data_IF_047590469722
#
_entry.id   IF_047590469722
#
_cell.length_a   1.000
_cell.length_b   1.000
_cell.length_c   1.000
_cell.angle_alpha   90.00
_cell.angle_beta   90.00
_cell.angle_gamma   90.00
#
_symmetry.space_group_name_H-M   'P 1'
#
loop_
_entity.id
_entity.type
_entity.pdbx_description
1 polymer ?
#
# COMPACT_ATOMS: atom_id res chain seq x y z
N UNK A 1 -1.22 -11.29 9.18
CA UNK A 1 -1.11 -11.61 7.63
C UNK A 1 -1.88 -10.56 6.64
N UNK A 2 -1.83 -10.16 5.68
CA UNK A 2 -2.65 -9.49 4.56
C UNK A 2 -2.50 -9.87 3.35
N UNK A 3 -3.90 -9.99 3.00
CA UNK A 3 -4.37 -10.45 1.85
C UNK A 3 -3.36 -9.36 0.35
N UNK A 4 -3.39 -10.75 -0.59
CA UNK A 4 -2.91 -9.92 -2.04
C UNK A 4 -3.19 -8.47 -2.22
N UNK A 5 -2.67 -7.48 -2.48
CA UNK A 5 -2.91 -6.29 -2.63
C UNK A 5 -2.40 -5.06 -3.86
N UNK A 6 -2.60 -4.18 -4.00
CA UNK A 6 -1.51 -3.12 -4.40
C UNK A 6 -1.94 -2.30 -4.04
N UNK A 7 -0.72 -1.08 -3.56
CA UNK A 7 -0.36 0.31 -2.63
C UNK A 7 -1.15 1.32 -3.26
N UNK A 8 -0.87 1.58 -4.39
CA UNK A 8 -1.27 2.60 -5.08
C UNK A 8 -2.18 1.74 -6.30
N UNK A 9 -3.30 1.27 -6.22
CA UNK A 9 -4.21 0.53 -7.46
C UNK A 9 -5.36 1.64 -7.96
N UNK A 10 -5.24 3.05 -7.91
CA UNK A 10 -6.23 3.50 -8.59
C UNK A 10 -5.75 5.06 -8.39
N UNK A 11 -4.44 5.48 -8.15
CA UNK A 11 -3.52 6.73 -9.03
C UNK A 11 -4.06 7.71 -7.47
N UNK A 12 -3.55 7.69 -6.25
CA UNK A 12 -3.97 8.23 -5.66
C UNK A 12 -2.75 9.27 -5.09
N UNK A 13 -1.54 9.09 -5.60
CA UNK A 13 -0.23 9.42 -6.16
C UNK A 13 0.70 8.90 -5.67
N UNK A 14 0.40 7.76 -4.87
CA UNK A 14 2.00 6.85 -4.17
C UNK A 14 1.97 6.14 -5.39
N UNK A 15 3.82 6.70 -5.25
CA UNK A 15 4.84 6.13 -6.30
C UNK A 15 5.65 5.36 -6.25
N UNK A 16 6.07 5.42 -4.97
CA UNK A 16 7.03 4.57 -4.39
C UNK A 16 7.03 4.29 -2.65
N UNK A 17 6.64 3.24 -2.76
CA UNK A 17 6.77 2.38 -1.39
C UNK A 17 8.47 1.81 -1.03
N UNK A 18 8.23 2.30 0.98
CA UNK A 18 9.74 2.15 0.84
C UNK A 18 9.32 1.38 2.52
N UNK A 19 9.97 0.64 2.59
CA UNK A 19 9.57 -0.34 4.12
C UNK A 19 11.10 -0.59 4.94
N UNK A 20 10.97 -0.23 5.73
CA UNK A 20 12.02 -0.29 6.89
C UNK A 20 11.91 -1.60 7.97
N UNK A 21 12.03 -2.55 8.07
CA UNK A 21 12.11 -3.80 9.16
C UNK A 21 13.40 -3.67 10.43
N UNK A 22 12.39 -4.11 11.44
CA UNK A 22 13.31 -3.92 12.77
C UNK A 22 13.66 -5.13 13.54
N UNK A 23 12.75 -6.15 12.88
CA UNK A 23 12.83 -7.49 13.70
C UNK A 23 14.61 -8.50 13.50
N UNK A 24 15.04 -8.50 14.66
CA UNK A 24 16.17 -9.05 15.34
C UNK A 24 16.00 -10.34 15.10
N UNK A 25 16.72 -10.97 14.45
CA UNK A 25 17.13 -12.66 14.57
C UNK A 25 15.93 -13.36 14.40
N UNK A 26 15.35 -12.74 13.05
CA UNK A 26 14.08 -13.57 12.37
C UNK A 26 14.35 -14.35 11.37
N UNK A 27 13.48 -15.23 11.68
CA UNK A 27 13.64 -17.09 11.10
C UNK A 27 12.34 -16.34 10.63
N UNK A 28 12.22 -16.62 9.36
CA UNK A 28 10.57 -16.68 8.47
C UNK A 28 10.10 -18.47 8.38
N UNK A 29 10.78 -19.27 8.36
CA UNK A 29 9.93 -20.37 8.40
C UNK A 29 9.83 -20.88 10.07
N UNK A 30 9.98 -19.87 10.92
CA UNK A 30 9.30 -20.46 12.21
C UNK A 30 8.29 -19.22 12.87
N UNK A 31 8.51 -17.89 12.27
CA UNK A 31 8.14 -17.15 13.22
C UNK A 31 7.31 -16.45 11.63
N UNK A 32 7.25 -16.99 10.29
CA UNK A 32 6.20 -16.53 9.50
C UNK A 32 6.72 -14.92 8.89
N UNK A 33 5.24 -14.14 8.62
CA UNK A 33 5.79 -12.58 8.52
C UNK A 33 6.50 -12.50 6.66
N UNK A 34 6.43 -13.41 6.17
CA UNK A 34 7.22 -13.50 4.36
C UNK A 34 6.44 -12.41 3.67
N UNK A 35 7.07 -11.38 3.37
CA UNK A 35 6.48 -10.59 2.33
C UNK A 35 6.39 -11.39 1.02
N UNK A 36 5.67 -11.78 0.33
CA UNK A 36 5.75 -11.88 -1.27
C UNK A 36 5.21 -10.78 -2.42
N UNK A 37 6.29 -10.18 -3.23
CA UNK A 37 6.20 -9.74 -4.53
C UNK A 37 5.68 -10.28 -5.18
N UNK A 38 4.82 -9.87 -6.39
CA UNK A 38 4.23 -10.65 -7.43
C UNK A 38 4.78 -9.69 -8.79
N UNK A 39 5.83 -9.58 -9.43
CA UNK A 39 5.95 -8.28 -9.79
C UNK A 39 5.04 -8.62 -11.64
N UNK A 40 4.33 -7.91 -12.24
CA UNK A 40 3.89 -7.77 -13.59
C UNK A 40 4.66 -8.16 -14.37
N UNK A 41 4.20 -9.21 -15.20
CA UNK A 41 5.03 -8.87 -16.52
C UNK A 41 6.37 -10.41 -16.38
N UNK A 42 6.62 -11.03 -15.01
CA UNK A 42 7.48 -11.56 -14.84
C UNK A 42 7.22 -13.19 -13.69
N UNK A 43 7.73 -14.36 -14.22
CA UNK A 43 7.26 -15.20 -13.61
C UNK A 43 7.76 -16.00 -12.39
N UNK A 44 8.20 -14.87 -11.82
CA UNK A 44 8.92 -14.70 -10.23
C UNK A 44 8.03 -14.33 -9.23
N UNK A 45 8.39 -15.06 -7.93
CA UNK A 45 8.06 -14.27 -6.57
C UNK A 45 8.88 -14.01 -6.34
N UNK A 46 9.14 -12.80 -5.61
CA UNK A 46 10.08 -12.52 -4.80
C UNK A 46 9.65 -12.49 -3.67
N UNK A 47 10.08 -13.10 -2.11
CA UNK A 47 10.15 -13.59 -1.20
C UNK A 47 11.40 -12.72 -0.50
N UNK A 48 10.38 -11.88 0.28
CA UNK A 48 11.14 -10.97 1.23
C UNK A 48 11.31 -11.26 2.76
N UNK A 49 12.32 -11.55 3.66
CA UNK A 49 12.08 -12.01 5.03
C UNK A 49 11.94 -10.36 5.77
N UNK A 50 11.63 -9.76 6.62
CA UNK A 50 11.30 -8.91 7.16
C UNK A 50 12.65 -8.85 8.25
N UNK A 51 14.12 -9.07 7.74
CA UNK A 51 14.78 -9.02 8.76
C UNK A 51 15.20 -7.54 9.37
N UNK A 52 15.78 -7.43 10.43
CA UNK A 52 16.51 -6.10 10.84
C UNK A 52 17.33 -5.42 9.68
N UNK A 53 17.20 -4.34 9.57
CA UNK A 53 17.90 -3.29 9.21
C UNK A 53 17.92 -3.40 6.93
N UNK A 54 16.25 -4.29 7.24
CA UNK A 54 16.26 -4.29 6.09
C UNK A 54 16.14 -2.94 5.36
N UNK A 55 16.10 -1.93 4.40
CA UNK A 55 15.43 -1.16 3.36
C UNK A 55 14.80 -1.79 2.06
N UNK A 56 13.63 -1.76 1.78
CA UNK A 56 12.62 -2.32 0.68
C UNK A 56 12.54 -1.03 -0.14
N UNK A 57 12.40 -1.35 -1.02
CA UNK A 57 11.78 -0.32 -2.09
C UNK A 57 11.48 -1.04 -3.41
N UNK A 58 9.88 -0.77 -3.62
CA UNK A 58 9.21 -0.97 -4.86
C UNK A 58 8.60 -0.02 -5.26
N UNK A 59 7.86 0.14 -6.50
CA UNK A 59 6.65 0.79 -7.34
C UNK A 59 5.64 0.27 -6.54
N UNK A 60 5.07 1.55 -5.80
CA UNK A 60 3.41 1.54 -5.28
C UNK A 60 2.08 0.56 -6.36
N UNK A 61 2.78 1.03 -7.78
CA UNK A 61 1.23 0.81 -8.53
C UNK A 61 0.90 -0.83 -8.67
N UNK A 62 -0.10 -0.57 -9.62
CA UNK A 62 -0.10 -2.29 -10.30
C UNK A 62 0.94 -2.93 -10.87
N UNK A 63 2.46 -2.70 -10.79
CA UNK A 63 3.69 -3.17 -11.21
C UNK A 63 3.96 -4.41 -9.50
N UNK A 64 3.50 -4.29 -8.88
CA UNK A 64 4.39 -4.90 -8.12
C UNK A 64 2.98 -5.52 -6.72
N UNK A 65 1.89 -5.69 -7.10
CA UNK A 65 1.06 -6.77 -6.22
C UNK A 65 1.94 -7.87 -5.14
N UNK A 66 1.33 -7.89 -4.12
CA UNK A 66 1.92 -8.59 -2.94
C UNK A 66 1.19 -8.77 -1.76
N UNK A 67 1.80 -9.71 -0.99
CA UNK A 67 0.72 -9.72 0.01
C UNK A 67 1.76 -10.17 1.28
N UNK A 68 1.52 -10.16 2.88
CA UNK A 68 2.29 -10.68 3.93
C UNK A 68 1.36 -11.86 4.29
N UNK A 69 2.61 -12.93 4.35
CA UNK A 69 1.96 -14.72 5.01
C UNK A 69 1.53 -14.22 6.23
N UNK A 70 1.20 -14.91 7.26
CA UNK A 70 0.73 -14.81 8.51
C UNK A 70 2.13 -14.71 9.34
N UNK A 71 1.93 -13.98 10.10
CA UNK A 71 3.20 -14.07 11.54
C UNK A 71 2.97 -14.65 12.70
N UNK A 72 3.72 -15.65 12.95
CA UNK A 72 3.17 -15.92 14.76
C UNK A 72 4.40 -15.56 15.81
N UNK A 73 4.75 -14.42 15.36
CA UNK A 73 5.76 -13.72 16.62
C UNK A 73 5.72 -12.25 16.03
N UNK A 74 6.15 -11.35 16.98
CA UNK A 74 5.75 -9.54 16.56
C UNK A 74 6.45 -9.31 15.44
N UNK A 75 5.87 -8.62 14.89
CA UNK A 75 6.76 -7.84 13.41
C UNK A 75 6.84 -6.29 13.36
N UNK A 76 7.34 -5.92 13.62
CA UNK A 76 7.83 -4.20 13.35
C UNK A 76 8.33 -4.17 11.95
N UNK A 77 7.74 -2.66 11.36
CA UNK A 77 8.64 -2.12 10.41
C UNK A 77 7.74 -1.04 10.10
N UNK A 78 8.36 -0.07 9.35
CA UNK A 78 8.05 1.42 9.28
C UNK A 78 7.90 1.09 7.46
N UNK A 79 6.79 2.16 7.32
CA UNK A 79 6.54 2.37 5.55
C UNK A 79 6.30 3.67 5.79
N UNK A 80 7.03 4.36 4.74
CA UNK A 80 6.78 5.66 3.83
C UNK A 80 6.03 5.54 2.57
N UNK A 81 5.62 6.21 1.83
CA UNK A 81 5.18 6.17 0.59
C UNK A 81 5.81 7.56 0.24
N UNK A 82 6.67 7.68 -1.07
CA UNK A 82 6.46 9.13 -1.93
C UNK A 82 5.93 9.17 -2.76
N UNK A 83 5.20 10.58 -2.83
CA UNK A 83 4.68 10.77 -4.22
C UNK A 83 5.18 11.36 -5.24
N UNK A 84 4.60 11.28 -6.71
CA UNK A 84 4.57 11.64 -7.84
C UNK A 84 3.52 12.94 -7.79
N UNK A 85 4.31 14.26 -7.62
CA UNK A 85 3.61 15.54 -7.62
C UNK A 85 1.95 15.59 -8.47
N UNK A 86 3.07 15.00 -9.80
CA UNK A 86 1.52 15.07 -10.79
C UNK A 86 0.05 14.32 -10.84
N UNK A 87 0.48 13.32 -10.54
CA UNK A 87 0.04 12.34 -9.82
C UNK A 87 -1.13 12.51 -8.54
N UNK A 88 -0.61 13.07 -7.44
CA UNK A 88 -1.06 13.63 -6.32
C UNK A 88 -2.14 14.79 -6.49
N UNK A 89 -0.95 15.62 -7.45
CA UNK A 89 -2.24 17.04 -7.47
C UNK A 89 -3.74 16.40 -8.08
N UNK A 90 -3.81 15.73 -9.29
CA UNK A 90 -4.48 15.19 -10.09
C UNK A 90 -5.72 14.47 -8.94
N UNK A 91 -5.23 13.63 -8.04
CA UNK A 91 -5.88 12.63 -6.95
C UNK A 91 -6.52 13.52 -5.83
N UNK A 92 -5.68 14.75 -5.77
CA UNK A 92 -6.40 15.94 -4.86
C UNK A 92 -7.18 16.22 -5.23
N UNK A 93 -7.41 17.05 -6.81
CA UNK A 93 -8.52 17.98 -7.48
C UNK A 93 -9.63 16.84 -7.46
N UNK A 94 -9.94 15.89 -7.88
CA UNK A 94 -10.63 14.63 -7.90
C UNK A 94 -11.51 14.13 -6.84
N UNK A 95 -10.76 14.41 -5.69
CA UNK A 95 -11.29 14.32 -4.07
C UNK A 95 -12.14 15.33 -3.53
N UNK A 96 -11.30 16.83 -4.43
CA UNK A 96 -12.12 17.85 -3.95
C UNK A 96 -13.64 17.99 -4.57
N UNK A 97 -13.49 17.63 -6.09
CA UNK A 97 -14.94 17.58 -6.87
C UNK A 97 -15.61 16.34 -6.31
N UNK A 98 -15.11 15.18 -5.85
CA UNK A 98 -16.90 14.34 -5.54
C UNK A 98 -16.80 14.91 -3.98
N UNK A 99 -16.06 15.49 -3.11
CA UNK A 99 -16.54 15.78 -1.69
C UNK A 99 -17.52 17.20 -2.01
N UNK A 100 -17.66 17.94 -3.13
CA UNK A 100 -18.49 19.39 -3.07
C UNK A 100 -20.03 18.71 -3.82
N UNK A 101 -19.85 17.49 -5.02
CA UNK A 101 -20.99 16.83 -5.37
C UNK A 101 -21.80 16.18 -4.54
N UNK A 102 -21.08 15.80 -3.37
CA UNK A 102 -21.89 14.97 -2.35
C UNK A 102 -22.63 16.12 -1.69
N UNK A 103 -21.81 16.83 -1.21
CA UNK A 103 -22.67 18.48 -0.25
C UNK A 103 -23.90 18.59 -0.73
N UNK A 104 -23.28 18.94 -2.37
CA UNK A 104 -24.58 19.61 -3.08
C UNK A 104 -26.69 18.35 -3.48
N UNK A 105 -25.40 16.90 -3.48
CA UNK A 105 -27.14 16.30 -3.39
C UNK A 105 -27.62 15.87 -1.94
N UNK A 106 -26.76 16.23 -0.83
CA UNK A 106 -27.26 15.98 0.39
C UNK A 106 -27.82 17.06 1.05
N UNK A 107 -27.77 18.69 0.36
CA UNK A 107 -28.65 20.03 0.45
C UNK A 107 -29.95 20.08 -0.15
N UNK A 108 -30.22 18.88 -1.15
CA UNK A 108 -31.40 18.81 -2.48
C UNK A 108 -33.00 18.38 -1.84
N UNK A 109 -32.31 17.57 -0.15
CA UNK A 109 -33.62 16.39 -0.03
C UNK A 109 -34.80 16.75 0.56
N UNK A 110 -34.57 18.07 1.25
CA UNK A 110 -35.32 19.01 1.70
C UNK A 110 -36.63 20.30 1.21
N UNK A 111 -37.37 19.33 0.69
CA UNK A 111 -39.04 19.81 -0.19
C UNK A 111 -39.69 19.21 0.95
N UNK A 112 -40.80 21.01 0.88
CA UNK A 112 -41.56 21.09 1.62
C UNK A 112 -42.54 19.75 1.27
N UNK A 113 -43.16 18.86 2.02
CA UNK A 113 -44.66 18.24 2.26
C UNK A 113 -45.67 19.22 2.31
#
# INVERSE_FOLDING_TARGET
>A
GNMRHVDNPHGDGRCVTCIYYLNQKWDSKVHGGLLQIFPEGRSVVANIDPIFDRLLIFWSDQRNPHQVKPAFATRYAITVWYFDAKERARAKEAHQRASAQKEVASSGTDGPT
#
